data_IF_035827715148
#
_entry.id   IF_035827715148
#
_cell.length_a   1.000
_cell.length_b   1.000
_cell.length_c   1.000
_cell.angle_alpha   90.00
_cell.angle_beta   90.00
_cell.angle_gamma   90.00
#
_symmetry.space_group_name_H-M   'P 1'
#
loop_
_entity.id
_entity.type
_entity.pdbx_description
1 polymer ?
#
# COMPACT_ATOMS: atom_id res chain seq x y z
N UNK A 1 19.49 -0.71 39.25
CA UNK A 1 19.22 -1.74 38.53
C UNK A 1 18.36 -0.84 37.62
N UNK A 2 18.39 0.50 37.71
CA UNK A 2 17.28 1.55 37.54
C UNK A 2 17.86 2.32 36.66
N UNK A 3 19.35 2.93 36.78
CA UNK A 3 20.13 4.09 36.09
C UNK A 3 20.53 2.87 34.71
N UNK A 4 20.80 1.59 34.30
CA UNK A 4 21.25 0.54 33.33
C UNK A 4 19.61 0.92 32.57
N UNK A 5 18.80 0.44 32.84
CA UNK A 5 17.36 0.94 32.50
C UNK A 5 17.32 2.24 31.93
N UNK A 6 17.94 3.47 32.08
CA UNK A 6 17.64 4.28 31.94
C UNK A 6 18.63 4.75 30.58
N UNK A 7 19.57 4.38 30.59
CA UNK A 7 20.75 4.42 29.83
C UNK A 7 20.74 3.71 28.67
N UNK A 8 19.88 2.40 28.90
CA UNK A 8 19.35 1.37 27.67
C UNK A 8 17.78 2.07 27.04
N UNK A 9 17.44 2.90 27.58
CA UNK A 9 16.18 2.82 26.43
C UNK A 9 16.63 5.17 26.13
N UNK A 10 17.22 5.41 27.05
CA UNK A 10 18.07 6.52 26.22
C UNK A 10 18.86 6.25 24.91
N UNK A 11 19.30 5.11 24.92
CA UNK A 11 20.17 5.09 23.57
C UNK A 11 19.48 4.47 22.28
N UNK A 12 18.00 3.73 22.69
CA UNK A 12 16.96 3.59 22.04
C UNK A 12 16.00 4.74 21.52
N UNK A 13 16.20 5.75 22.20
CA UNK A 13 15.65 7.00 22.05
C UNK A 13 16.12 7.57 21.15
N UNK A 14 17.68 7.94 20.90
CA UNK A 14 18.76 8.33 19.76
C UNK A 14 18.70 8.10 19.20
N UNK A 15 18.54 6.10 18.65
CA UNK A 15 18.69 5.57 17.79
C UNK A 15 17.29 5.71 16.68
N UNK A 16 16.10 5.73 17.33
CA UNK A 16 14.89 6.45 16.75
C UNK A 16 14.80 7.54 16.21
N UNK A 17 15.15 8.70 17.38
CA UNK A 17 15.24 9.93 16.42
C UNK A 17 16.34 10.32 15.09
N UNK A 18 17.64 9.56 15.07
CA UNK A 18 18.33 9.21 14.46
C UNK A 18 17.75 8.70 12.98
N UNK A 19 16.94 7.66 13.43
CA UNK A 19 16.40 7.02 11.84
C UNK A 19 15.25 8.18 11.16
N UNK A 20 14.69 8.66 12.35
CA UNK A 20 13.87 9.49 11.87
C UNK A 20 14.47 11.11 10.78
N UNK A 21 15.21 11.58 11.84
CA UNK A 21 16.09 12.23 10.94
C UNK A 21 16.85 11.78 9.55
N UNK A 22 17.07 10.82 9.47
CA UNK A 22 17.46 10.09 8.13
C UNK A 22 16.13 10.22 7.28
N UNK A 23 15.60 9.52 7.41
CA UNK A 23 14.00 9.92 6.66
C UNK A 23 13.79 10.74 6.42
N UNK A 24 13.94 12.44 7.18
CA UNK A 24 13.73 13.32 6.68
C UNK A 24 14.45 14.16 6.14
N UNK A 25 15.74 13.47 6.09
CA UNK A 25 17.14 14.03 5.06
C UNK A 25 15.91 13.77 3.70
N UNK A 26 16.26 12.18 3.69
CA UNK A 26 15.76 11.87 2.56
C UNK A 26 14.46 12.90 1.72
N UNK A 27 13.62 13.25 2.63
CA UNK A 27 11.66 13.79 2.69
C UNK A 27 12.00 15.04 2.04
N UNK A 28 13.02 15.63 2.71
CA UNK A 28 13.59 16.86 2.42
C UNK A 28 13.87 17.61 0.88
N UNK A 29 14.52 16.43 0.22
CA UNK A 29 15.00 16.53 -1.35
C UNK A 29 13.66 16.26 -1.78
N UNK A 30 14.16 17.77 -3.31
CA UNK A 30 13.02 17.62 -4.13
C UNK A 30 12.62 16.49 -4.81
N UNK A 31 11.33 16.45 -5.34
CA UNK A 31 11.29 15.46 -6.42
C UNK A 31 12.22 15.48 -7.81
N UNK A 32 12.46 14.13 -8.21
CA UNK A 32 13.20 14.32 -9.31
C UNK A 32 12.32 15.31 -10.54
N UNK A 33 12.83 16.14 -11.50
CA UNK A 33 12.34 16.82 -12.44
C UNK A 33 11.04 16.22 -13.23
N UNK A 34 9.82 16.69 -12.61
CA UNK A 34 8.71 15.82 -13.81
C UNK A 34 8.73 16.78 -15.26
N UNK A 35 9.09 16.01 -16.11
CA UNK A 35 9.05 16.64 -17.86
C UNK A 35 8.79 16.10 -18.94
N UNK A 36 7.86 16.28 -19.76
CA UNK A 36 6.91 17.21 -19.45
C UNK A 36 6.08 17.45 -18.23
N UNK A 37 5.45 18.60 -17.92
CA UNK A 37 4.56 18.63 -16.74
C UNK A 37 3.02 17.67 -17.23
N UNK A 38 2.43 17.89 -16.72
CA UNK A 38 1.03 16.95 -17.13
C UNK A 38 0.44 17.98 -16.64
N UNK A 39 -1.42 18.21 -17.64
CA UNK A 39 -2.40 18.79 -17.32
C UNK A 39 -2.50 18.18 -16.17
N UNK A 40 -3.56 19.30 -14.75
CA UNK A 40 -4.45 18.69 -13.96
C UNK A 40 -5.48 18.04 -14.20
N UNK A 41 -5.99 17.84 -15.36
CA UNK A 41 -7.09 16.68 -16.03
C UNK A 41 -6.63 15.23 -15.84
N UNK A 42 -5.41 15.31 -16.70
CA UNK A 42 -4.58 14.24 -17.09
C UNK A 42 -3.97 13.74 -15.43
N UNK A 43 -3.55 14.55 -14.24
CA UNK A 43 -3.28 13.90 -13.30
C UNK A 43 -4.76 14.00 -12.05
N UNK A 44 -5.32 14.35 -12.44
CA UNK A 44 -7.21 13.76 -12.34
C UNK A 44 -7.35 12.33 -12.50
N UNK A 45 -6.73 11.87 -13.81
CA UNK A 45 -7.38 10.77 -14.65
C UNK A 45 -6.65 9.80 -13.35
N UNK A 46 -5.02 9.90 -13.54
CA UNK A 46 -4.32 8.74 -12.72
C UNK A 46 -4.37 8.83 -11.81
N UNK A 47 -4.79 9.34 -10.58
CA UNK A 47 -5.38 9.38 -9.50
C UNK A 47 -6.63 9.06 -9.31
N UNK A 48 -7.51 9.40 -9.74
CA UNK A 48 -8.85 9.42 -9.14
C UNK A 48 -9.96 8.54 -10.26
N UNK A 49 -9.53 8.55 -11.69
CA UNK A 49 -10.77 8.17 -12.37
C UNK A 49 -10.04 6.93 -12.82
N UNK A 50 -8.60 6.30 -13.46
CA UNK A 50 -8.28 5.15 -14.19
C UNK A 50 -7.49 3.74 -13.05
N UNK A 51 -8.34 2.78 -13.56
CA UNK A 51 -8.15 1.46 -12.92
C UNK A 51 -5.92 1.17 -13.24
N UNK A 52 -5.89 0.36 -12.53
CA UNK A 52 -4.02 0.16 -13.01
C UNK A 52 -4.39 -0.49 -14.00
N UNK A 53 -5.76 -1.69 -14.73
CA UNK A 53 -5.57 -2.31 -16.22
C UNK A 53 -5.45 -0.99 -17.18
N UNK A 54 -6.42 0.16 -17.07
CA UNK A 54 -6.29 1.13 -17.97
C UNK A 54 -5.00 2.41 -18.26
N UNK A 55 -4.46 2.42 -16.91
CA UNK A 55 -3.31 2.89 -17.43
C UNK A 55 -1.89 1.93 -17.40
N UNK A 56 -2.35 0.94 -17.12
CA UNK A 56 -1.15 -0.45 -18.47
C UNK A 56 -1.63 -0.40 -19.87
N UNK A 57 -2.96 0.10 -19.94
CA UNK A 57 -3.14 -0.37 -21.52
C UNK A 57 -2.67 1.50 -22.35
N UNK A 58 -3.17 2.05 -21.70
CA UNK A 58 -2.71 3.78 -21.99
C UNK A 58 -1.23 4.52 -22.10
N UNK A 59 -0.83 3.54 -21.18
CA UNK A 59 1.13 3.30 -21.47
C UNK A 59 1.81 2.16 -22.01
N UNK A 60 0.57 1.32 -23.04
CA UNK A 60 1.12 0.92 -23.86
C UNK A 60 0.99 1.43 -25.30
N UNK A 61 -0.46 2.54 -25.07
CA UNK A 61 -1.00 2.84 -26.83
C UNK A 61 -0.12 4.46 -26.90
N UNK A 62 0.68 4.80 -25.60
CA UNK A 62 1.53 5.76 -25.53
C UNK A 62 1.02 7.15 -25.39
N UNK A 63 -0.52 7.25 -24.47
CA UNK A 63 -1.03 8.13 -23.66
C UNK A 63 -0.23 8.70 -22.47
N UNK A 64 -0.18 7.60 -21.86
CA UNK A 64 0.74 8.09 -20.78
C UNK A 64 2.28 7.09 -20.53
N UNK A 65 2.96 7.77 -19.61
CA UNK A 65 4.26 6.74 -19.20
C UNK A 65 4.23 6.25 -18.07
N UNK A 66 4.93 5.30 -17.46
CA UNK A 66 5.24 5.30 -16.18
C UNK A 66 5.83 6.25 -15.55
N UNK A 67 6.62 7.21 -16.14
CA UNK A 67 7.15 8.35 -15.35
C UNK A 67 6.04 9.36 -15.20
N UNK A 68 5.04 9.51 -16.02
CA UNK A 68 3.74 9.82 -15.65
C UNK A 68 3.00 9.58 -14.10
N UNK A 69 3.10 8.61 -14.26
CA UNK A 69 1.92 7.78 -13.03
C UNK A 69 2.51 7.90 -11.64
N UNK A 70 4.40 7.80 -11.70
CA UNK A 70 5.23 7.75 -10.81
C UNK A 70 5.26 9.25 -10.04
N UNK A 71 5.05 10.37 -11.63
CA UNK A 71 5.27 11.60 -10.69
C UNK A 71 3.68 12.18 -10.06
N UNK A 72 2.77 12.06 -10.34
CA UNK A 72 1.49 11.97 -10.14
C UNK A 72 1.86 11.54 -8.56
N UNK A 73 1.79 10.61 -8.54
CA UNK A 73 1.58 9.41 -6.97
C UNK A 73 2.75 9.37 -6.25
N UNK A 74 3.73 10.42 -6.66
CA UNK A 74 4.84 10.65 -5.53
C UNK A 74 4.62 12.10 -5.24
N UNK A 75 3.89 12.92 -5.84
CA UNK A 75 3.35 14.38 -5.69
C UNK A 75 2.52 14.32 -4.61
N UNK A 76 1.39 13.61 -4.72
CA UNK A 76 0.50 12.95 -3.67
C UNK A 76 0.92 12.18 -2.56
N UNK A 77 1.63 11.41 -2.55
CA UNK A 77 2.67 10.96 -1.62
C UNK A 77 3.24 12.12 -0.69
N UNK A 78 3.54 12.87 -1.51
CA UNK A 78 4.70 14.34 -0.92
C UNK A 78 3.79 15.58 -0.09
N UNK A 79 2.46 15.67 -1.09
CA UNK A 79 1.24 16.73 -0.44
C UNK A 79 0.47 15.93 0.83
N UNK A 80 -0.16 14.71 0.55
CA UNK A 80 -0.69 14.12 1.63
C UNK A 80 -0.42 13.21 2.64
N UNK A 81 0.88 12.64 1.89
CA UNK A 81 1.16 11.22 2.81
C UNK A 81 2.10 11.60 4.12
N UNK A 82 2.60 12.65 4.02
CA UNK A 82 4.19 12.79 4.66
C UNK A 82 3.82 13.56 5.79
N UNK A 83 4.91 14.05 6.88
CA UNK A 83 4.18 14.07 8.02
C UNK A 83 3.12 15.67 8.46
N UNK A 84 2.98 15.88 7.81
CA UNK A 84 1.92 17.80 7.58
C UNK A 84 0.87 17.05 7.54
N UNK A 85 0.60 15.79 6.59
CA UNK A 85 -0.58 14.95 5.96
C UNK A 85 -1.10 13.65 7.00
N UNK A 86 -1.11 12.43 6.57
CA UNK A 86 -1.31 11.43 7.34
C UNK A 86 -0.30 10.73 8.33
N UNK A 87 0.93 11.68 7.78
CA UNK A 87 1.78 10.67 8.03
C UNK A 87 2.37 9.12 8.09
N UNK A 88 2.10 8.87 6.83
CA UNK A 88 1.88 7.56 6.63
C UNK A 88 3.47 6.88 5.96
N UNK A 89 4.41 8.08 6.16
CA UNK A 89 5.62 6.85 4.98
C UNK A 89 6.65 6.74 6.50
N UNK A 90 7.71 6.13 6.02
CA UNK A 90 8.64 5.57 6.70
C UNK A 90 10.03 5.69 6.17
N UNK A 91 9.91 5.65 4.70
CA UNK A 91 11.06 5.64 3.74
C UNK A 91 10.36 5.81 2.37
N UNK A 92 11.47 6.57 1.60
CA UNK A 92 10.80 7.28 0.22
C UNK A 92 12.15 6.76 -0.90
N UNK A 93 11.47 6.16 -2.06
CA UNK A 93 12.65 5.81 -3.03
C UNK A 93 11.55 6.51 -4.03
N UNK A 94 11.84 7.49 -3.89
CA UNK A 94 11.15 8.54 -5.47
C UNK A 94 12.16 8.43 -6.14
N UNK A 95 13.56 9.00 -6.20
CA UNK A 95 14.69 8.89 -7.37
C UNK A 95 14.94 7.41 -8.33
N UNK A 96 15.03 6.30 -7.20
CA UNK A 96 14.99 5.12 -7.49
C UNK A 96 13.67 4.66 -8.26
N UNK A 97 12.61 4.94 -8.19
CA UNK A 97 11.00 4.93 -8.51
C UNK A 97 11.41 5.58 -10.26
N UNK A 98 11.63 6.75 -9.59
CA UNK A 98 11.85 7.68 -10.89
C UNK A 98 12.58 7.24 -12.00
N UNK A 99 13.80 6.93 -11.86
CA UNK A 99 14.45 6.11 -12.53
C UNK A 99 14.17 4.52 -13.21
N UNK A 100 13.51 4.05 -12.36
CA UNK A 100 12.85 2.87 -12.67
C UNK A 100 11.75 3.07 -14.07
N UNK A 101 11.03 3.77 -13.67
CA UNK A 101 9.88 4.68 -14.94
C UNK A 101 10.23 5.44 -16.13
N UNK A 102 11.75 5.68 -15.86
CA UNK A 102 12.20 6.17 -16.91
C UNK A 102 13.09 4.80 -17.91
N UNK A 103 13.33 3.72 -16.95
CA UNK A 103 13.99 2.50 -18.00
C UNK A 103 13.10 1.95 -18.39
N UNK A 104 11.75 1.73 -17.88
CA UNK A 104 10.60 1.18 -18.31
C UNK A 104 9.89 1.71 -19.84
N UNK A 105 9.79 2.98 -19.45
CA UNK A 105 9.61 3.79 -21.18
C UNK A 105 10.32 3.72 -21.76
N UNK A 106 11.80 3.49 -21.73
CA UNK A 106 12.59 3.50 -22.48
C UNK A 106 12.75 2.20 -23.41
N UNK A 107 12.30 1.06 -22.41
CA UNK A 107 12.52 -0.08 -23.36
C UNK A 107 10.80 -0.58 -23.63
N UNK A 108 10.03 0.35 -23.27
CA UNK A 108 8.69 0.53 -24.18
C UNK A 108 8.66 1.01 -25.53
N UNK A 109 9.34 2.31 -25.80
CA UNK A 109 9.83 2.99 -26.72
C UNK A 109 10.90 2.06 -27.91
N UNK A 110 11.78 1.42 -27.55
CA UNK A 110 12.74 0.58 -28.19
C UNK A 110 12.20 -0.64 -29.16
N UNK A 111 10.61 -1.04 -28.98
CA UNK A 111 10.62 -2.07 -29.64
C UNK A 111 10.58 -3.42 -28.99
N UNK A 112 11.44 -3.70 -27.64
CA UNK A 112 11.77 -4.73 -26.12
C UNK A 112 10.24 -5.25 -26.07
N UNK A 113 9.11 -5.49 -26.77
CA UNK A 113 7.95 -6.38 -26.33
C UNK A 113 8.20 -7.61 -27.23
N UNK A 114 8.81 -7.84 -27.90
CA UNK A 114 8.96 -8.81 -28.43
C UNK A 114 9.30 -10.23 -27.24
N UNK A 115 9.68 -10.02 -26.22
CA UNK A 115 10.06 -10.93 -25.38
C UNK A 115 8.70 -10.92 -24.52
N UNK A 116 7.91 -12.02 -24.64
CA UNK A 116 6.81 -12.59 -23.85
C UNK A 116 6.06 -11.60 -22.47
N UNK A 117 4.82 -11.17 -22.83
CA UNK A 117 3.86 -10.86 -21.84
C UNK A 117 4.25 -9.37 -20.82
N UNK A 118 3.61 -8.15 -21.58
CA UNK A 118 3.86 -6.79 -20.67
C UNK A 118 3.31 -7.46 -18.77
N UNK A 119 4.18 -6.82 -17.89
CA UNK A 119 3.34 -7.32 -16.86
C UNK A 119 2.28 -7.17 -16.09
N UNK A 120 1.51 -7.41 -15.48
CA UNK A 120 0.24 -6.76 -14.97
C UNK A 120 0.18 -5.67 -14.20
N UNK A 121 1.20 -5.11 -14.05
CA UNK A 121 1.59 -4.38 -12.76
C UNK A 121 2.61 -3.06 -13.45
N UNK A 122 2.88 -3.44 -15.15
CA UNK A 122 4.03 -2.43 -15.16
C UNK A 122 4.05 -1.23 -15.58
N UNK A 123 4.72 -0.65 -14.67
CA UNK A 123 4.91 0.77 -14.93
C UNK A 123 4.43 1.34 -13.80
N UNK A 124 3.18 0.46 -12.35
CA UNK A 124 2.87 1.17 -11.47
C UNK A 124 3.35 0.97 -10.29
N UNK A 125 3.51 1.94 -9.76
CA UNK A 125 4.05 2.50 -8.40
C UNK A 125 2.81 2.07 -7.35
N UNK A 126 3.99 1.15 -6.22
CA UNK A 126 3.32 0.64 -5.30
C UNK A 126 3.93 1.03 -3.94
N UNK A 127 3.03 1.12 -2.54
CA UNK A 127 3.87 1.26 -1.54
C UNK A 127 4.16 -0.42 -0.69
N UNK A 128 4.69 -0.45 0.38
CA UNK A 128 4.98 -1.44 0.95
C UNK A 128 5.56 -0.96 2.79
N UNK A 129 4.72 -1.90 3.25
CA UNK A 129 4.68 -1.93 4.79
C UNK A 129 5.87 -1.87 5.11
N UNK A 130 6.04 -1.03 6.37
CA UNK A 130 7.55 -1.33 6.99
C UNK A 130 8.32 -2.53 7.31
N UNK A 131 7.51 -3.65 7.18
CA UNK A 131 8.51 -4.45 8.35
C UNK A 131 8.26 -5.74 6.69
N UNK A 132 8.02 -5.30 5.26
CA UNK A 132 8.37 -6.55 4.56
C UNK A 132 9.73 -5.78 3.72
N UNK A 133 10.59 -6.71 3.80
CA UNK A 133 11.48 -6.26 3.15
C UNK A 133 11.84 -5.40 1.96
N UNK A 134 12.27 -4.47 1.94
CA UNK A 134 12.40 -3.92 0.40
C UNK A 134 14.38 -3.40 0.33
N UNK A 135 15.09 -3.73 -0.34
CA UNK A 135 16.24 -4.06 -0.47
C UNK A 135 16.90 -1.96 -0.35
N UNK A 136 18.11 -2.14 0.29
CA UNK A 136 18.48 -0.67 0.81
C UNK A 136 17.53 -0.07 1.87
N UNK A 137 16.52 -0.51 2.46
CA UNK A 137 15.54 0.00 3.18
C UNK A 137 15.06 -0.65 4.44
N UNK A 138 15.07 0.07 5.71
CA UNK A 138 15.41 -0.72 7.09
C UNK A 138 13.80 -1.68 6.76
N UNK A 139 13.41 -2.25 7.69
CA UNK A 139 12.42 -3.08 8.14
C UNK A 139 12.07 -2.83 9.77
N UNK A 140 11.59 -2.19 10.39
CA UNK A 140 11.65 -1.69 11.39
C UNK A 140 10.68 -2.36 13.11
N UNK A 141 9.74 -2.54 12.28
CA UNK A 141 8.75 -2.83 12.95
C UNK A 141 8.36 -1.87 14.28
N UNK A 142 8.52 -0.50 13.41
CA UNK A 142 8.14 0.22 14.21
C UNK A 142 9.17 0.24 16.11
N UNK A 143 9.82 -0.60 15.50
CA UNK A 143 11.24 -0.56 17.05
C UNK A 143 12.13 -0.25 17.08
N UNK A 144 12.73 0.64 17.28
CA UNK A 144 14.08 1.26 17.80
C UNK A 144 15.45 0.10 17.34
N UNK A 145 15.05 -0.57 18.17
CA UNK A 145 16.46 -1.62 18.43
C UNK A 145 16.52 -2.22 16.35
N UNK A 146 15.36 -2.37 15.91
CA UNK A 146 15.57 -2.48 14.42
C UNK A 146 16.65 -1.47 13.26
N UNK A 147 15.98 -0.76 13.73
CA UNK A 147 16.56 0.85 12.76
C UNK A 147 18.16 0.06 12.90
N UNK A 148 18.64 0.83 11.26
CA UNK A 148 20.00 0.66 10.50
C UNK A 148 20.33 -0.67 10.27
N UNK A 149 19.50 -1.23 9.73
CA UNK A 149 19.17 -2.31 9.63
C UNK A 149 18.66 -3.31 8.03
N UNK A 150 19.34 -2.19 6.85
CA UNK A 150 18.35 -2.63 5.71
C UNK A 150 18.90 -3.73 5.19
N UNK A 151 17.51 -3.99 4.64
CA UNK A 151 17.18 -5.49 3.73
C UNK A 151 18.33 -5.75 2.65
N UNK A 152 19.20 -6.92 2.64
CA UNK A 152 19.62 -7.13 1.45
C UNK A 152 19.31 -7.48 0.36
N UNK A 153 18.05 -7.39 0.48
CA UNK A 153 17.09 -8.27 -1.12
C UNK A 153 15.90 -7.97 -0.72
N UNK A 154 14.96 -7.91 -1.72
CA UNK A 154 13.52 -7.92 -1.09
C UNK A 154 12.92 -8.95 -1.23
N UNK A 155 11.52 -8.77 -0.20
CA UNK A 155 10.84 -10.15 0.09
C UNK A 155 10.56 -10.63 -0.98
N UNK A 156 10.04 -11.39 -0.97
CA UNK A 156 9.45 -12.84 -2.38
C UNK A 156 7.99 -11.92 -2.48
N UNK A 157 7.12 -11.73 -1.82
CA UNK A 157 6.15 -10.85 -2.65
C UNK A 157 6.41 -9.47 -3.20
N UNK A 158 7.65 -8.83 -2.40
CA UNK A 158 7.85 -7.44 -3.28
C UNK A 158 8.69 -7.66 -4.80
N UNK A 159 9.79 -8.93 -4.75
CA UNK A 159 10.43 -9.04 -5.55
C UNK A 159 8.93 -9.69 -7.31
N UNK A 160 8.35 -10.73 -6.46
CA UNK A 160 7.57 -10.93 -7.49
C UNK A 160 6.77 -9.66 -8.13
N UNK A 161 6.10 -8.48 -7.42
CA UNK A 161 5.49 -7.74 -7.89
C UNK A 161 6.27 -6.59 -8.82
N UNK A 162 7.69 -6.46 -8.65
CA UNK A 162 8.66 -6.07 -9.29
C UNK A 162 8.89 -6.94 -10.83
N UNK A 163 8.63 -8.44 -10.80
CA UNK A 163 8.80 -9.39 -12.00
C UNK A 163 7.85 -8.76 -12.70
N UNK A 164 6.15 -8.55 -12.39
CA UNK A 164 5.38 -8.73 -12.66
C UNK A 164 5.43 -7.01 -13.08
N UNK A 165 6.34 -6.05 -13.32
CA UNK A 165 6.43 -4.55 -13.49
C UNK A 165 6.26 -3.42 -12.42
N UNK A 166 5.45 -3.80 -11.60
CA UNK A 166 5.83 -2.57 -10.68
C UNK A 166 6.75 -2.13 -10.24
N UNK A 167 6.88 -0.74 -9.53
CA UNK A 167 7.59 -0.05 -8.80
C UNK A 167 7.04 0.26 -7.68
N UNK A 168 8.52 0.45 -6.71
CA UNK A 168 8.33 0.30 -5.04
C UNK A 168 8.63 1.75 -5.22
N UNK A 169 7.31 2.60 -4.52
CA UNK A 169 7.70 4.35 -4.88
C UNK A 169 8.40 4.57 -3.46
N UNK A 170 7.28 4.43 -2.07
CA UNK A 170 7.74 4.42 -0.53
C UNK A 170 7.52 3.21 0.06
N UNK A 171 8.09 3.38 1.13
CA UNK A 171 7.37 2.27 2.60
C UNK A 171 6.87 3.22 3.46
N UNK A 172 5.62 2.58 4.26
CA UNK A 172 4.95 2.88 5.13
C UNK A 172 4.51 2.17 6.83
N UNK A 173 4.18 3.29 7.73
CA UNK A 173 4.05 3.25 9.40
C UNK A 173 3.37 1.87 9.06
N UNK A 174 3.99 1.65 10.58
CA UNK A 174 3.60 0.53 11.19
C UNK A 174 2.86 1.04 12.95
N UNK A 175 2.41 0.69 13.66
CA UNK A 175 2.06 0.48 15.37
C UNK A 175 3.50 -0.25 15.88
N UNK A 176 4.09 0.50 16.64
CA UNK A 176 5.53 -0.01 17.25
C UNK A 176 5.32 -1.92 17.58
N UNK A 177 5.98 -2.45 17.24
CA UNK A 177 5.92 -4.11 17.00
C UNK A 177 4.34 -4.90 16.49
N UNK A 178 4.17 -3.80 15.64
CA UNK A 178 2.59 -4.38 14.77
C UNK A 178 1.72 -5.05 15.55
N UNK A 179 1.37 -4.82 16.97
CA UNK A 179 0.35 -5.06 17.88
C UNK A 179 -0.95 -4.15 18.62
N UNK A 180 -0.63 -3.37 17.61
CA UNK A 180 -1.93 -2.64 17.82
C UNK A 180 -2.80 -2.22 16.59
N UNK A 181 -4.26 -2.03 17.08
CA UNK A 181 -4.98 -1.36 16.12
C UNK A 181 -5.00 0.12 15.78
N UNK A 182 -4.05 0.56 15.91
CA UNK A 182 -3.87 1.98 15.74
C UNK A 182 -2.44 2.08 15.39
N UNK A 183 -1.53 3.10 14.22
CA UNK A 183 -0.53 3.11 13.38
C UNK A 183 0.31 4.39 14.64
N UNK A 184 0.86 3.81 15.32
CA UNK A 184 1.57 4.68 15.87
C UNK A 184 3.04 3.87 16.80
N UNK A 185 4.45 4.50 16.85
CA UNK A 185 5.35 3.94 17.02
C UNK A 185 6.32 5.26 17.48
N UNK A 186 7.10 5.07 17.90
CA UNK A 186 8.60 6.23 18.70
C UNK A 186 9.28 6.56 18.02
N UNK A 187 9.99 6.06 16.70
CA UNK A 187 10.06 6.75 15.32
C UNK A 187 9.55 7.42 14.28
N UNK A 188 8.70 6.86 14.14
CA UNK A 188 8.13 7.57 12.95
C UNK A 188 6.61 8.33 13.31
N UNK A 189 5.80 8.27 14.68
CA UNK A 189 5.03 9.28 15.14
C UNK A 189 3.88 8.38 14.58
N UNK A 190 2.59 9.17 14.81
CA UNK A 190 1.27 8.39 14.68
C UNK A 190 0.74 8.71 12.75
N UNK A 191 0.14 7.81 12.79
CA UNK A 191 -0.89 7.58 11.08
C UNK A 191 -2.26 8.47 11.85
N UNK A 192 -2.65 9.10 10.94
CA UNK A 192 -3.85 9.79 10.83
C UNK A 192 -5.01 9.08 9.91
N UNK A 193 -6.16 9.25 10.45
CA UNK A 193 -7.29 9.01 9.13
C UNK A 193 -6.95 9.97 7.87
N UNK A 194 -7.39 9.18 6.85
CA UNK A 194 -7.45 10.51 5.74
C UNK A 194 -8.49 11.07 5.95
N UNK A 195 -9.92 10.78 6.51
CA UNK A 195 -11.08 11.59 6.58
C UNK A 195 -10.97 12.51 8.00
N UNK A 196 -10.16 12.27 9.18
CA UNK A 196 -9.71 13.24 10.00
C UNK A 196 -8.36 12.91 10.27
N UNK A 197 -7.78 14.04 10.07
CA UNK A 197 -6.57 13.81 11.01
C UNK A 197 -6.41 13.69 12.69
N UNK A 198 -7.71 13.92 13.39
CA UNK A 198 -7.48 13.53 14.78
C UNK A 198 -8.10 12.07 15.19
N UNK A 199 -8.12 11.18 13.89
CA UNK A 199 -8.72 9.95 14.52
C UNK A 199 -7.49 9.13 13.65
N UNK A 200 -7.78 7.59 14.17
CA UNK A 200 -6.89 6.94 14.28
C UNK A 200 -7.01 6.21 12.48
N UNK A 201 -5.60 5.92 11.56
CA UNK A 201 -5.75 5.32 10.44
C UNK A 201 -6.09 3.45 10.70
N UNK A 202 -6.41 2.95 11.94
CA UNK A 202 -6.67 1.67 12.22
C UNK A 202 -4.89 1.36 12.26
N UNK A 203 -5.03 -0.08 12.22
CA UNK A 203 -3.66 -0.48 12.07
C UNK A 203 -3.44 -2.59 11.94
N UNK A 204 -2.60 -3.18 11.40
CA UNK A 204 -0.94 -2.67 11.76
C UNK A 204 -0.89 -1.74 10.56
N UNK A 205 -1.71 -2.43 9.26
CA UNK A 205 -1.21 -1.59 8.08
C UNK A 205 -2.09 0.14 7.62
N UNK A 206 -1.89 0.58 8.45
CA UNK A 206 -2.42 1.73 8.73
C UNK A 206 -1.98 3.23 7.62
N UNK A 207 -0.71 2.67 7.91
CA UNK A 207 0.37 3.68 6.82
C UNK A 207 0.04 3.46 5.36
N UNK A 208 -0.08 1.71 5.04
CA UNK A 208 -0.47 1.47 3.59
C UNK A 208 -2.39 2.20 3.42
N UNK A 209 -3.14 1.94 4.16
CA UNK A 209 -4.47 2.08 4.26
C UNK A 209 -5.20 3.57 3.95
N UNK A 210 -4.08 4.49 4.75
CA UNK A 210 -3.86 5.69 4.91
C UNK A 210 -3.22 6.65 3.34
N UNK A 211 -2.15 5.90 3.12
CA UNK A 211 -1.70 6.72 1.90
C UNK A 211 -2.37 6.35 0.70
N UNK A 212 -3.25 5.08 0.63
CA UNK A 212 -4.08 4.54 -0.19
C UNK A 212 -5.37 5.15 -0.64
N UNK A 213 -5.50 5.65 0.48
CA UNK A 213 -6.87 6.61 0.51
C UNK A 213 -6.59 7.82 -0.29
N UNK A 214 -5.68 8.55 -0.11
CA UNK A 214 -5.33 9.98 -0.29
C UNK A 214 -4.57 9.78 -1.69
N UNK A 215 -4.66 8.69 -2.13
CA UNK A 215 -3.91 8.49 -3.41
C UNK A 215 -2.64 8.84 -3.50
N UNK A 216 -1.89 8.98 -2.70
CA UNK A 216 -0.44 8.75 -2.27
C UNK A 216 0.37 7.16 -3.06
N UNK A 217 -0.89 6.02 -3.23
CA UNK A 217 -0.37 4.86 -3.66
C UNK A 217 -1.70 4.50 -4.43
N UNK A 218 -1.81 3.81 -5.45
CA UNK A 218 -2.71 2.61 -6.16
C UNK A 218 -2.43 1.45 -5.47
N UNK A 219 -1.01 0.92 -5.12
CA UNK A 219 -1.55 -0.17 -4.05
C UNK A 219 -0.68 -0.07 -3.38
N UNK A 220 -1.32 -0.72 -2.04
CA UNK A 220 -0.34 -1.01 -0.78
C UNK A 220 -0.25 -2.28 -0.25
N UNK A 221 0.94 -3.13 -0.27
CA UNK A 221 1.07 -3.91 0.19
C UNK A 221 1.15 -4.05 1.78
N UNK A 222 0.12 -4.85 2.47
CA UNK A 222 -0.03 -5.01 4.23
C UNK A 222 0.40 -6.22 4.64
N UNK A 223 0.15 -6.18 5.78
CA UNK A 223 -0.25 -7.98 6.18
C UNK A 223 -1.15 -7.60 7.47
N UNK A 224 -2.14 -8.94 7.58
CA UNK A 224 -2.68 -9.37 8.37
C UNK A 224 -2.94 -10.67 9.00
N UNK A 225 -2.95 -10.73 10.55
CA UNK A 225 -3.06 -11.78 11.38
C UNK A 225 -4.16 -11.97 11.87
N UNK A 226 -5.22 -10.51 12.80
CA UNK A 226 -6.17 -10.25 13.11
C UNK A 226 -6.88 -9.18 12.65
N UNK A 227 -7.11 -8.81 11.33
CA UNK A 227 -7.32 -7.84 11.03
C UNK A 227 -6.27 -6.42 10.48
N UNK A 228 -5.42 -6.94 10.27
CA UNK A 228 -4.52 -5.89 10.47
C UNK A 228 -4.28 -5.58 8.54
N UNK A 229 -4.80 -5.71 7.91
CA UNK A 229 -5.65 -5.06 6.40
C UNK A 229 -6.93 -4.76 6.28
N UNK A 230 -7.53 -5.81 6.56
CA UNK A 230 -8.89 -5.25 7.01
C UNK A 230 -9.75 -4.13 7.72
N UNK A 231 -9.10 -3.77 8.66
CA UNK A 231 -9.53 -3.11 9.96
C UNK A 231 -8.77 -1.36 9.19
N UNK A 232 -7.42 -1.50 8.80
CA UNK A 232 -7.42 -0.20 8.39
C UNK A 232 -7.56 0.44 7.25
N UNK A 233 -8.17 -0.69 6.08
CA UNK A 233 -8.49 -0.58 5.15
C UNK A 233 -9.64 0.22 5.21
N UNK A 234 -10.74 -0.92 6.27
CA UNK A 234 -12.77 0.27 6.76
C UNK A 234 -12.01 1.39 7.15
N UNK A 235 -10.99 1.34 8.33
CA UNK A 235 -11.06 3.45 8.61
C UNK A 235 -10.57 4.11 7.10
N UNK A 236 -9.96 3.76 6.28
CA UNK A 236 -9.89 4.21 5.10
C UNK A 236 -10.63 4.85 4.10
N UNK A 237 -11.34 3.73 4.20
CA UNK A 237 -12.19 3.70 3.06
C UNK A 237 -11.85 3.28 1.71
N UNK A 238 -11.28 2.09 1.54
CA UNK A 238 -10.65 1.34 1.23
C UNK A 238 -10.67 -0.06 0.88
N UNK A 239 -10.38 -1.18 -0.16
CA UNK A 239 -9.97 -2.34 -0.06
C UNK A 239 -9.39 -2.94 0.83
N UNK A 240 -9.33 -3.74 1.45
CA UNK A 240 -8.16 -4.59 2.26
C UNK A 240 -8.55 -6.27 2.20
N UNK A 241 -7.60 -6.78 1.52
CA UNK A 241 -8.21 -8.31 1.13
C UNK A 241 -6.98 -9.05 1.59
N UNK A 242 -7.14 -9.97 2.89
CA UNK A 242 -6.63 -11.09 3.56
C UNK A 242 -6.98 -12.31 2.64
N UNK A 243 -5.60 -12.33 2.01
CA UNK A 243 -5.83 -14.17 1.48
C UNK A 243 -5.86 -15.33 3.04
N UNK A 244 -6.20 -16.03 2.53
CA UNK A 244 -5.80 -17.71 2.82
C UNK A 244 -3.98 -17.92 3.18
N UNK A 245 -3.87 -18.35 4.78
CA UNK A 245 -2.68 -18.13 4.83
C UNK A 245 -1.41 -19.29 4.34
N UNK A 246 -0.67 -18.71 3.45
CA UNK A 246 -0.03 -20.43 2.71
C UNK A 246 -0.64 -20.00 1.46
N UNK A 247 -0.97 -18.82 1.07
CA UNK A 247 -1.53 -18.83 -0.24
C UNK A 247 -0.16 -17.16 -0.98
N UNK A 248 0.50 -17.20 -0.19
CA UNK A 248 1.79 -16.23 -0.65
C UNK A 248 2.82 -16.36 0.42
N UNK A 249 3.84 -15.95 0.20
CA UNK A 249 5.28 -16.41 0.98
C UNK A 249 5.49 -15.42 2.11
N UNK A 250 5.89 -15.91 3.11
CA UNK A 250 6.16 -14.86 4.27
C UNK A 250 7.69 -14.50 4.12
N UNK A 251 8.02 -14.72 3.02
CA UNK A 251 9.94 -14.81 3.22
C UNK A 251 10.03 -13.15 3.07
N UNK A 252 11.31 -12.86 3.87
CA UNK A 252 11.48 -11.68 3.65
C UNK A 252 10.31 -10.84 4.72
N UNK A 253 8.90 -11.02 5.14
CA UNK A 253 8.14 -10.72 6.25
C UNK A 253 8.87 -10.52 7.41
N UNK A 254 9.66 -9.36 8.11
CA UNK A 254 9.90 -9.34 9.60
C UNK A 254 8.95 -9.14 10.61
N UNK A 255 9.15 -10.18 11.33
CA UNK A 255 8.66 -9.90 12.55
C UNK A 255 9.42 -9.27 13.80
N UNK A 256 8.51 -8.78 14.94
CA UNK A 256 9.01 -8.03 15.89
C UNK A 256 9.62 -9.13 16.80
N UNK A 257 10.29 -9.93 16.52
CA UNK A 257 11.61 -10.65 17.33
C UNK A 257 12.88 -10.88 17.23
N UNK A 258 13.34 -11.41 18.25
CA UNK A 258 15.09 -11.35 18.16
C UNK A 258 15.58 -11.56 16.49
N UNK A 259 15.17 -12.92 16.51
CA UNK A 259 15.69 -13.64 14.87
C UNK A 259 14.80 -12.69 14.05
N UNK A 260 13.92 -11.77 13.94
CA UNK A 260 12.79 -11.32 12.85
C UNK A 260 12.06 -12.53 12.49
N UNK A 261 11.96 -13.48 12.43
CA UNK A 261 11.26 -14.87 11.95
C UNK A 261 9.95 -15.24 12.88
N UNK A 262 8.98 -15.74 11.87
CA UNK A 262 7.69 -15.86 13.09
C UNK A 262 7.50 -17.64 13.24
N UNK A 263 7.21 -17.19 14.76
CA UNK A 263 7.29 -18.44 15.19
C UNK A 263 5.91 -19.44 15.67
N UNK A 264 4.82 -18.71 15.25
CA UNK A 264 3.38 -18.69 15.52
C UNK A 264 3.45 -19.91 14.50
N UNK A 265 2.26 -20.72 14.59
CA UNK A 265 1.92 -21.94 14.07
C UNK A 265 0.84 -21.97 14.16
N UNK A 266 -0.27 -21.49 15.40
CA UNK A 266 -1.49 -21.76 15.18
C UNK A 266 -2.32 -20.22 14.76
N UNK A 267 -2.45 -19.48 14.99
CA UNK A 267 -2.79 -18.45 13.91
C UNK A 267 -1.33 -18.16 13.07
N UNK A 268 -1.81 -17.71 11.75
CA UNK A 268 -0.68 -17.79 10.70
C UNK A 268 -0.84 -15.98 10.09
N UNK A 269 -0.23 -15.34 10.02
CA UNK A 269 -0.43 -14.31 9.38
C UNK A 269 -0.11 -14.64 7.87
N UNK A 270 -0.60 -13.42 6.86
CA UNK A 270 -0.23 -13.45 5.55
C UNK A 270 0.07 -11.58 5.07
N UNK A 271 0.95 -11.97 4.29
CA UNK A 271 0.77 -10.59 3.31
C UNK A 271 -0.76 -9.96 2.37
N UNK A 272 -1.08 -9.23 2.69
CA UNK A 272 -2.38 -9.08 1.27
C UNK A 272 -2.33 -7.38 1.33
N UNK A 273 -2.68 -7.20 -0.13
CA UNK A 273 -2.80 -6.15 -1.10
C UNK A 273 -3.77 -4.80 -0.22
N UNK A 274 -4.00 -3.84 -0.14
CA UNK A 274 -4.75 -2.37 -0.29
C UNK A 274 -4.93 -1.46 -1.42
N UNK A 275 -6.40 -1.28 -2.07
CA UNK A 275 -6.19 -0.64 -2.87
C UNK A 275 -7.42 0.24 -3.18
N UNK A 276 -8.03 1.17 -3.75
CA UNK A 276 -10.00 1.87 -3.69
C UNK A 276 -10.33 0.97 -4.47
N UNK A 277 -9.79 0.06 -5.64
CA UNK A 277 -10.61 -1.14 -6.06
C UNK A 277 -10.61 -2.38 -6.04
N UNK A 278 -11.43 -3.18 -6.15
CA UNK A 278 -11.36 -4.54 -5.75
C UNK A 278 -10.57 -5.53 -7.08
N UNK A 279 -10.60 -4.83 -8.22
CA UNK A 279 -9.82 -4.93 -9.59
C UNK A 279 -8.32 -4.70 -9.43
N UNK A 280 -8.04 -4.19 -8.85
CA UNK A 280 -6.55 -3.54 -8.36
C UNK A 280 -5.59 -4.35 -7.17
N UNK A 281 -6.59 -4.80 -6.42
CA UNK A 281 -6.69 -5.87 -5.20
C UNK A 281 -6.50 -7.21 -5.80
N UNK A 282 -7.13 -7.86 -7.13
CA UNK A 282 -7.13 -9.14 -7.80
C UNK A 282 -6.07 -9.10 -8.80
N UNK A 283 -5.35 -7.77 -9.52
CA UNK A 283 -3.87 -7.83 -10.35
C UNK A 283 -2.65 -7.92 -9.17
N UNK A 284 -2.73 -7.59 -7.94
CA UNK A 284 -1.55 -8.31 -7.03
C UNK A 284 -2.10 -9.83 -6.94
N UNK A 285 -3.32 -9.83 -6.76
CA UNK A 285 -3.03 -11.60 -6.40
C UNK A 285 -2.68 -12.32 -8.00
N UNK A 286 -3.19 -12.18 -9.17
CA UNK A 286 -2.36 -12.76 -10.29
C UNK A 286 -1.04 -12.32 -10.22
N UNK A 287 0.31 -11.48 -9.81
CA UNK A 287 1.57 -11.68 -9.75
C UNK A 287 2.09 -11.81 -9.10
N UNK A 288 1.21 -12.51 -7.57
CA UNK A 288 2.15 -13.16 -6.63
C UNK A 288 1.38 -15.02 -7.00
N UNK A 289 0.49 -15.21 -7.54
CA UNK A 289 -0.16 -16.55 -7.69
C UNK A 289 0.41 -17.46 -8.89
N UNK A 290 2.19 -17.46 -9.04
CA UNK A 290 2.20 -17.42 -10.27
C UNK A 290 3.30 -18.71 -9.52
N UNK A 291 3.90 -19.65 -10.60
CA UNK A 291 4.63 -20.76 -10.48
C UNK A 291 6.31 -20.18 -9.46
N UNK A 292 7.02 -19.23 -10.05
CA UNK A 292 7.84 -18.52 -9.29
C UNK A 292 7.45 -18.53 -7.96
N UNK A 293 6.24 -18.49 -6.96
CA UNK A 293 6.16 -17.78 -5.88
C UNK A 293 6.18 -19.53 -5.06
N UNK A 294 5.92 -20.36 -5.38
CA UNK A 294 5.99 -21.78 -4.37
C UNK A 294 7.16 -22.56 -5.39
N UNK A 295 7.81 -22.04 -6.11
CA UNK A 295 8.88 -22.94 -6.85
C UNK A 295 9.86 -22.20 -5.74
N UNK A 296 10.21 -21.07 -5.31
CA UNK A 296 11.33 -20.23 -4.45
C UNK A 296 10.41 -20.41 -2.94
N UNK A 297 9.33 -20.83 -2.97
CA UNK A 297 8.86 -21.27 -0.76
C UNK A 297 7.83 -22.57 -1.09
N UNK A 298 8.35 -23.39 -0.97
CA UNK A 298 8.09 -24.88 -0.91
C UNK A 298 6.45 -25.11 0.12
N UNK A 299 6.56 -23.86 1.17
CA UNK A 299 5.43 -23.86 1.82
C UNK A 299 4.21 -23.03 1.41
N UNK A 300 4.32 -22.87 0.23
CA UNK A 300 2.93 -22.10 -0.16
C UNK A 300 2.62 -23.00 -1.15
N UNK A 301 1.14 -22.79 -1.33
CA UNK A 301 -0.23 -23.87 -1.56
C UNK A 301 0.17 -23.25 -3.09
N UNK A 302 0.63 -24.81 -4.04
CA UNK A 302 1.02 -24.07 -5.42
C UNK A 302 -0.78 -24.05 -6.55
N UNK A 303 -1.39 -23.28 -5.97
CA UNK A 303 -2.64 -22.91 -6.59
C UNK A 303 -2.60 -21.24 -7.20
N UNK A 304 -2.59 -21.70 -8.76
CA UNK A 304 -2.63 -20.14 -9.30
C UNK A 304 -3.84 -19.25 -9.37
N UNK A 305 -3.62 -17.96 -9.77
CA UNK A 305 -5.35 -17.27 -9.84
C UNK A 305 -6.08 -17.88 -10.83
N UNK A 306 -7.01 -17.99 -10.80
CA UNK A 306 -8.59 -18.68 -10.93
C UNK A 306 -9.12 -17.39 -11.93
N UNK A 307 -8.69 -17.44 -12.94
CA UNK A 307 -9.32 -15.97 -13.56
C UNK A 307 -10.96 -16.42 -13.48
N UNK A 308 -11.46 -17.53 -14.14
CA UNK A 308 -12.65 -18.19 -14.10
C UNK A 308 -13.63 -17.67 -13.36
N UNK A 309 -13.04 -18.22 -12.09
CA UNK A 309 -13.80 -18.05 -10.81
C UNK A 309 -13.71 -16.34 -10.27
N UNK A 310 -12.67 -15.30 -10.53
CA UNK A 310 -12.74 -14.26 -10.44
C UNK A 310 -13.71 -13.46 -11.29
N UNK A 311 -13.85 -13.83 -12.61
CA UNK A 311 -15.11 -13.33 -14.01
C UNK A 311 -16.21 -13.78 -13.52
N UNK A 312 -16.80 -15.24 -12.60
CA UNK A 312 -17.63 -15.62 -12.43
C UNK A 312 -17.97 -14.87 -11.30
N UNK A 313 -17.50 -14.64 -10.65
CA UNK A 313 -17.44 -13.33 -9.23
C UNK A 313 -18.28 -12.44 -9.27
N UNK A 314 -17.39 -11.52 -10.21
CA UNK A 314 -17.60 -10.34 -11.09
C UNK A 314 -19.41 -10.50 -11.72
N UNK A 315 -19.41 -11.20 -12.36
CA UNK A 315 -20.74 -11.49 -13.12
C UNK A 315 -21.69 -11.59 -11.95
N UNK A 316 -21.76 -12.53 -11.31
CA UNK A 316 -22.80 -12.86 -10.60
C UNK A 316 -23.25 -11.52 -9.36
N UNK A 317 -22.14 -10.94 -8.92
CA UNK A 317 -22.12 -9.67 -7.96
C UNK A 317 -22.97 -8.26 -9.17
N UNK A 318 -22.19 -8.27 -10.30
CA UNK A 318 -23.38 -7.64 -10.93
C UNK A 318 -24.52 -7.77 -11.32
N UNK A 319 -24.93 -9.31 -12.00
CA UNK A 319 -26.30 -10.10 -11.97
C UNK A 319 -27.21 -9.66 -10.71
N UNK A 320 -26.85 -9.84 -9.67
CA UNK A 320 -26.98 -9.52 -7.94
C UNK A 320 -27.44 -8.38 -7.83
N UNK A 321 -26.42 -7.06 -8.25
CA UNK A 321 -27.00 -5.71 -8.02
C UNK A 321 -27.73 -5.74 -9.23
N UNK A 322 -28.03 -5.97 -10.16
CA UNK A 322 -28.82 -5.52 -11.18
C UNK A 322 -30.64 -5.85 -10.16
N UNK A 323 -30.35 -7.17 -10.53
CA UNK A 323 -31.08 -7.85 -9.54
C UNK A 323 -32.06 -7.47 -8.25
N UNK A 324 -31.27 -6.84 -7.57
CA UNK A 324 -31.73 -5.96 -6.52
C UNK A 324 -31.73 -4.81 -6.20
N UNK A 325 -32.28 -4.15 -7.97
CA UNK A 325 -32.73 -2.79 -7.83
C UNK A 325 -31.25 -2.35 -7.75
N UNK A 326 -30.38 -1.27 -8.61
CA UNK A 326 -29.60 -0.31 -8.23
C UNK A 326 -29.66 1.03 -7.48
N UNK A 327 -30.84 1.03 -7.07
CA UNK A 327 -30.81 2.02 -5.77
C UNK A 327 -31.60 1.60 -4.54
N UNK A 328 -31.60 1.88 -3.98
CA UNK A 328 -32.23 1.85 -2.39
C UNK A 328 -32.37 0.41 -1.05
N UNK A 329 -30.60 0.32 -0.78
CA UNK A 329 -30.65 -0.30 1.08
C UNK A 329 -30.19 0.80 1.95
N UNK A 330 -31.16 2.02 1.63
CA UNK A 330 -30.75 3.01 2.88
C UNK A 330 -32.37 3.31 3.03
N UNK A 331 -33.22 2.11 2.91
CA UNK A 331 -34.11 2.54 3.77
C UNK A 331 -34.31 2.80 5.03
N UNK A 332 -34.22 3.89 5.68
CA UNK A 332 -34.42 3.17 7.18
C UNK A 332 -36.13 2.52 7.23
N UNK A 333 -36.11 1.56 7.58
CA UNK A 333 -37.48 0.32 8.21
C UNK A 333 -37.89 1.58 9.16
N UNK A 334 -39.14 1.92 8.89
CA UNK A 334 -39.90 2.88 10.19
C UNK A 334 -40.58 1.45 11.37
N UNK A 335 -39.84 1.85 11.95
CA UNK A 335 -40.18 1.19 13.37
C UNK A 335 -39.87 2.03 14.46
N UNK A 336 -41.39 2.37 14.75
CA UNK A 336 -41.74 3.39 16.21
C UNK A 336 -41.52 4.63 16.29
N UNK A 337 -42.19 6.02 16.45
CA UNK A 337 -41.92 6.65 16.53
C UNK A 337 -41.07 7.30 17.88
N UNK A 338 -39.70 8.20 17.58
CA UNK A 338 -39.44 9.00 18.56
C UNK A 338 -38.95 10.23 17.95
N UNK A 339 -39.26 11.48 17.74
CA UNK A 339 -38.57 12.55 17.22
C UNK A 339 -37.20 12.55 17.75
N UNK A 340 -36.19 12.61 16.80
CA UNK A 340 -35.10 13.25 16.63
C UNK A 340 -34.30 13.79 15.53
N UNK A 341 -34.03 15.83 15.88
CA UNK A 341 -34.19 16.69 15.04
C UNK A 341 -33.05 16.11 14.10
N UNK A 342 -33.36 16.78 12.63
CA UNK A 342 -32.73 15.99 11.30
C UNK A 342 -31.36 17.27 11.76
N UNK A 343 -29.98 16.67 11.07
CA UNK A 343 -29.28 17.11 10.86
C UNK A 343 -28.84 17.08 9.31
N UNK A 344 -29.32 18.79 8.85
CA UNK A 344 -28.85 18.69 7.67
C UNK A 344 -27.10 18.93 6.81
N UNK A 345 -26.84 17.57 6.62
CA UNK A 345 -25.84 17.25 5.95
C UNK A 345 -25.98 17.96 4.35
N UNK A 346 -24.68 18.61 3.42
CA UNK A 346 -24.65 18.99 2.25
C UNK A 346 -24.42 18.42 1.96
N UNK A 347 -24.43 18.36 0.32
CA UNK A 347 -24.68 17.62 -0.42
C UNK A 347 -23.37 17.24 -1.79
N UNK A 348 -23.41 16.65 -2.38
CA UNK A 348 -21.93 16.37 -2.85
C UNK A 348 -21.15 16.86 -3.90
N UNK A 349 -20.99 18.02 -3.50
CA UNK A 349 -20.28 18.57 -4.78
C UNK A 349 -19.13 19.21 -4.09
N UNK A 350 -18.54 19.26 -2.90
CA UNK A 350 -17.57 19.86 -2.38
C UNK A 350 -16.30 18.76 -2.34
N UNK A 351 -16.15 17.71 -3.53
CA UNK A 351 -15.12 16.92 -3.80
C UNK A 351 -13.70 17.40 -4.80
N UNK A 352 -13.53 18.83 -4.68
CA UNK A 352 -12.91 19.82 -5.83
C UNK A 352 -11.95 20.18 -5.45
N UNK A 353 -11.39 20.48 -3.93
CA UNK A 353 -10.51 20.56 -3.32
C UNK A 353 -9.44 20.00 -2.47
N UNK A 354 -9.59 19.11 -2.52
CA UNK A 354 -8.78 18.32 -1.17
C UNK A 354 -7.64 17.45 -1.52
#
# INVERSE_FOLDING_TARGET
MFWWLSTAAERLQRKARAKRAEFEAKWAQPLPPVAPELDAAKETKIALELSIEDLVALMQDGTFSSHDVVSVLAKRAREFGGPAGVNALTDVLFEEAFAEARRKDRDRQRGGGESDAVGVLEGIPLSVKDHIDVKGTDSTTGAACRCFRPASKDALVVELLRDAGAIVLCKTNVPQCLMLPETSNNIWGVTSSPWNLTRSAGGSSGGEAALVAVRGSLVGIGTDIGGSCRGPAHFSGCVGFKPTPARVSGKGIVMPSKTGKMGMQAIKATAGPLANRVEDVALVCQAWWVNKMWARDPYVVPLPFDHMAYRRGVTKDAQQWERGGGESRLGMGERGGKKKRAYQGGGRSDWAGL
#
